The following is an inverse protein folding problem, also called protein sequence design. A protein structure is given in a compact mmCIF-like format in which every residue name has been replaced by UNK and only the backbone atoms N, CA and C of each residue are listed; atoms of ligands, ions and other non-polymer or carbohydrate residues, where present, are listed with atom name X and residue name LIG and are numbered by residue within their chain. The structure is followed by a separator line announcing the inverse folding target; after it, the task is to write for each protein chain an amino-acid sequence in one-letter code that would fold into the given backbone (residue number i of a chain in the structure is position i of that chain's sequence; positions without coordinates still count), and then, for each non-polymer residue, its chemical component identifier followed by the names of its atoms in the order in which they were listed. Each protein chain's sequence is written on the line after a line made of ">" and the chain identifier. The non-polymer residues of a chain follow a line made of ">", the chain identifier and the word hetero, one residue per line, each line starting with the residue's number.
data_IF_281373130473
#
_entry.id   IF_281373130473
#
_cell.length_a   1.000
_cell.length_b   1.000
_cell.length_c   1.000
_cell.angle_alpha   90.00
_cell.angle_beta   90.00
_cell.angle_gamma   90.00
#
_symmetry.space_group_name_H-M   'P 1'
#
loop_
_entity.id
_entity.type
_entity.pdbx_description
1 polymer ?
#
# COMPACT_ATOMS: atom_id res chain seq x y z
N UNK A 1 16.99 5.44 -1.81
CA UNK A 1 18.25 4.80 -2.12
C UNK A 1 17.98 3.44 -2.24
N UNK A 2 17.92 2.75 -3.60
CA UNK A 2 17.37 1.78 -4.14
C UNK A 2 18.25 0.42 -2.63
N UNK A 3 17.55 -0.58 -2.29
CA UNK A 3 17.98 -1.97 -1.62
C UNK A 3 18.65 -2.60 -2.93
N UNK A 4 19.86 -3.12 -2.65
CA UNK A 4 20.16 -4.65 -3.60
C UNK A 4 20.02 -5.56 -3.30
N UNK A 5 19.55 -5.86 -1.99
CA UNK A 5 18.66 -7.34 -1.50
C UNK A 5 17.93 -6.71 -0.51
N UNK A 6 16.67 -7.52 -0.30
CA UNK A 6 15.96 -7.16 1.02
C UNK A 6 14.31 -7.72 0.96
N UNK A 7 13.27 -7.96 2.28
CA UNK A 7 12.39 -8.34 1.84
C UNK A 7 11.46 -7.96 3.10
N UNK A 8 10.42 -7.73 2.35
CA UNK A 8 8.84 -7.39 2.78
C UNK A 8 8.40 -8.15 3.51
N UNK A 9 7.88 -8.61 4.70
CA UNK A 9 7.36 -8.90 5.39
C UNK A 9 5.96 -8.32 6.12
N UNK A 10 4.85 -9.25 5.97
CA UNK A 10 3.10 -8.46 6.63
C UNK A 10 3.56 -9.58 8.08
N UNK A 11 3.52 -8.29 9.11
CA UNK A 11 2.97 -9.15 10.36
C UNK A 11 1.61 -8.42 10.79
N UNK A 12 0.88 -8.91 11.92
CA UNK A 12 -0.10 -8.85 12.38
C UNK A 12 -0.89 -7.58 12.11
N UNK A 13 0.26 -6.80 12.48
CA UNK A 13 -0.39 -4.81 12.05
C UNK A 13 0.85 -4.72 11.84
N UNK A 14 1.76 -4.66 10.91
CA UNK A 14 2.87 -4.21 10.39
C UNK A 14 3.71 -4.02 8.92
N UNK A 15 4.06 -3.83 8.39
CA UNK A 15 5.09 -4.55 7.39
C UNK A 15 6.17 -4.29 7.90
N UNK A 16 7.16 -4.90 7.84
CA UNK A 16 8.55 -4.76 8.02
C UNK A 16 9.64 -5.31 7.03
N UNK A 17 10.18 -4.12 6.57
CA UNK A 17 10.77 -3.97 5.41
C UNK A 17 12.62 -4.06 5.97
N UNK A 18 13.18 -5.15 5.22
CA UNK A 18 14.29 -5.35 5.88
C UNK A 18 15.66 -5.63 4.49
N UNK A 19 17.10 -4.78 4.78
CA UNK A 19 17.57 -5.33 3.48
C UNK A 19 19.12 -4.78 3.48
N UNK A 20 20.17 -4.82 2.65
CA UNK A 20 21.05 -4.36 2.78
C UNK A 20 21.10 -3.13 1.60
N UNK A 21 21.44 -2.13 1.93
CA UNK A 21 21.70 -1.14 1.18
C UNK A 21 23.61 -0.84 1.15
N UNK A 22 23.46 0.43 0.24
CA UNK A 22 25.79 0.59 0.11
C UNK A 22 25.99 1.02 1.54
N UNK A 23 25.10 1.72 2.31
CA UNK A 23 25.73 1.81 3.61
C UNK A 23 25.18 1.07 4.82
N UNK A 24 24.99 -0.15 4.51
CA UNK A 24 25.06 -1.17 5.53
C UNK A 24 23.29 -1.99 5.62
N UNK A 25 23.19 -2.61 6.71
CA UNK A 25 21.75 -2.99 6.74
C UNK A 25 20.84 -1.73 6.78
N UNK A 26 19.80 -1.61 5.81
CA UNK A 26 18.35 -0.95 5.74
C UNK A 26 16.98 -1.98 6.98
N UNK A 27 16.85 -1.55 7.87
CA UNK A 27 15.47 -2.07 8.58
C UNK A 27 14.64 -0.92 8.88
N UNK A 28 13.58 -1.24 8.76
CA UNK A 28 12.25 -0.21 8.68
C UNK A 28 11.02 -0.93 8.60
N UNK A 29 10.08 -0.60 9.88
CA UNK A 29 8.86 -1.30 10.39
C UNK A 29 7.90 -0.12 9.92
N UNK A 30 6.83 -0.09 9.29
CA UNK A 30 5.40 0.44 9.41
C UNK A 30 4.68 -0.01 9.32
N UNK A 31 3.96 1.03 10.65
CA UNK A 31 2.53 0.56 10.89
C UNK A 31 1.50 0.80 9.69
N UNK A 32 0.73 -0.63 10.18
CA UNK A 32 -0.44 -0.93 8.68
C UNK A 32 -1.19 0.71 8.66
N UNK A 33 -1.51 1.28 9.88
CA UNK A 33 -2.65 2.44 10.12
C UNK A 33 -1.69 3.68 9.23
N UNK A 34 -0.66 3.47 9.24
CA UNK A 34 0.02 4.53 8.42
C UNK A 34 0.38 4.67 6.87
N UNK A 35 -0.72 3.40 6.68
CA UNK A 35 -0.58 3.63 4.56
C UNK A 35 -1.59 3.41 4.25
N UNK A 36 -1.73 4.81 3.64
CA UNK A 36 -2.94 5.65 2.80
C UNK A 36 -3.15 4.34 1.89
N UNK A 37 -2.20 3.91 0.97
CA UNK A 37 -2.10 3.68 -0.24
C UNK A 37 -1.71 2.70 -0.45
N UNK A 38 -1.83 1.43 -0.98
CA UNK A 38 -1.32 0.32 -1.65
C UNK A 38 -1.66 0.09 -3.15
N UNK A 39 -0.90 0.12 -4.11
CA UNK A 39 -0.65 -0.26 -5.51
C UNK A 39 0.09 -1.53 -6.08
N UNK A 40 -0.43 -2.50 -6.31
CA UNK A 40 0.48 -3.22 -6.92
C UNK A 40 0.16 -3.32 -8.78
N UNK A 41 1.75 -3.51 -9.28
CA UNK A 41 1.98 -3.72 -11.00
C UNK A 41 2.16 -4.95 -11.05
N UNK A 42 0.88 -6.04 -11.93
CA UNK A 42 1.76 -7.18 -11.97
C UNK A 42 1.89 -7.29 -13.29
N UNK A 43 3.09 -7.66 -13.79
CA UNK A 43 3.32 -8.40 -15.10
C UNK A 43 4.56 -7.47 -15.48
N UNK A 44 5.18 -6.22 -14.41
CA UNK A 44 6.49 -5.09 -14.84
C UNK A 44 7.70 -6.48 -14.84
N UNK A 45 8.86 -6.10 -15.96
CA UNK A 45 9.51 -6.64 -16.09
C UNK A 45 10.67 -6.51 -14.90
N UNK A 46 11.38 -7.30 -14.78
CA UNK A 46 12.78 -7.08 -14.03
C UNK A 46 13.82 -5.99 -14.61
N UNK A 47 13.87 -4.89 -13.59
CA UNK A 47 14.84 -3.53 -13.93
C UNK A 47 14.02 -2.40 -14.59
N UNK A 48 12.50 -2.46 -14.33
CA UNK A 48 12.08 -1.79 -15.99
C UNK A 48 10.99 -0.34 -14.55
N UNK A 49 11.12 -0.88 -13.34
CA UNK A 49 10.09 -0.52 -12.73
C UNK A 49 9.95 -0.97 -10.90
N UNK A 50 9.43 -0.09 -10.30
CA UNK A 50 8.38 -0.65 -8.92
C UNK A 50 7.40 -1.38 -9.52
N UNK A 51 7.17 -2.75 -9.12
CA UNK A 51 5.92 -3.28 -9.01
C UNK A 51 4.73 -3.37 -7.80
N UNK A 52 5.54 -2.52 -7.07
CA UNK A 52 4.73 -2.82 -5.48
C UNK A 52 4.90 -0.90 -5.04
N UNK A 53 3.96 0.14 -4.85
CA UNK A 53 4.01 1.63 -4.21
C UNK A 53 2.92 1.81 -2.89
N UNK A 54 3.50 2.10 -2.23
CA UNK A 54 2.90 2.22 -0.87
C UNK A 54 3.07 3.51 -0.68
N UNK A 55 1.74 3.93 -0.33
CA UNK A 55 1.82 5.71 -0.18
C UNK A 55 1.35 5.88 1.08
N UNK A 56 2.10 6.31 2.45
CA UNK A 56 1.74 6.55 4.03
C UNK A 56 0.84 8.04 4.26
N UNK A 57 0.29 8.39 5.12
CA UNK A 57 -0.25 9.43 5.71
C UNK A 57 0.20 10.34 5.78
N UNK A 58 1.56 10.27 5.88
CA UNK A 58 2.40 11.80 6.19
C UNK A 58 3.07 12.21 4.60
N UNK A 59 2.14 11.73 3.37
CA UNK A 59 2.75 11.79 2.46
C UNK A 59 3.88 11.21 1.43
N UNK A 60 4.83 10.54 2.47
CA UNK A 60 5.65 9.34 2.17
C UNK A 60 5.76 8.09 1.15
N UNK A 61 5.96 8.57 -0.09
CA UNK A 61 5.79 7.21 -1.19
C UNK A 61 7.12 6.28 -1.38
N UNK A 62 6.98 5.28 -0.79
CA UNK A 62 7.92 3.77 -1.02
C UNK A 62 7.50 3.23 -2.68
N UNK A 63 8.47 2.97 -3.08
CA UNK A 63 8.49 2.19 -4.50
C UNK A 63 9.70 1.21 -4.21
N UNK A 64 8.65 -0.14 -4.57
CA UNK A 64 9.74 -0.95 -4.42
C UNK A 64 9.69 -2.31 -5.65
N UNK A 65 10.57 -3.12 -6.12
CA UNK A 65 10.36 -3.86 -6.67
C UNK A 65 10.68 -5.52 -6.12
N UNK A 66 9.85 -6.25 -6.41
CA UNK A 66 9.36 -7.54 -5.50
C UNK A 66 9.62 -8.45 -6.40
N UNK A 67 10.65 -9.69 -6.55
CA UNK A 67 11.33 -10.15 -7.09
C UNK A 67 9.58 -11.81 -7.39
N UNK A 68 9.19 -11.79 -6.10
CA UNK A 68 8.11 -13.08 -5.95
C UNK A 68 7.19 -12.30 -5.32
N UNK A 69 6.06 -11.82 -5.23
CA UNK A 69 4.67 -11.50 -4.97
C UNK A 69 3.77 -12.43 -5.25
N UNK A 70 4.29 -13.79 -4.46
CA UNK A 70 3.29 -14.98 -4.39
C UNK A 70 2.04 -14.46 -4.07
N UNK A 71 1.05 -13.63 -3.88
CA UNK A 71 -0.45 -12.55 -3.65
C UNK A 71 -1.13 -13.78 -3.57
N UNK A 72 -1.09 -15.33 -3.83
CA UNK A 72 -1.58 -16.30 -4.82
C UNK A 72 -1.40 -17.28 -3.44
N UNK A 73 -0.70 -17.23 -2.49
CA UNK A 73 -0.43 -18.42 -1.46
C UNK A 73 -1.22 -17.08 -0.38
N UNK A 74 -2.15 -16.03 0.13
CA UNK A 74 -2.38 -15.24 1.01
C UNK A 74 -4.14 -14.37 0.34
N UNK A 75 -4.87 -15.44 1.07
CA UNK A 75 -6.36 -14.59 0.08
C UNK A 75 -5.82 -13.10 0.57
N UNK A 76 -5.96 -12.06 0.05
CA UNK A 76 -6.34 -10.83 0.71
C UNK A 76 -7.76 -11.25 1.01
N UNK A 77 -8.55 -10.76 2.78
CA UNK A 77 -9.50 -10.48 2.85
C UNK A 77 -9.86 -9.41 3.03
N UNK A 78 -10.57 -8.59 2.21
CA UNK A 78 -10.90 -7.02 1.90
C UNK A 78 -11.66 -7.11 3.22
N UNK A 79 -11.19 -6.86 4.54
CA UNK A 79 -11.64 -5.76 5.87
C UNK A 79 -12.13 -4.50 5.34
N UNK A 80 -12.71 -3.86 4.36
CA UNK A 80 -13.26 -2.37 4.99
C UNK A 80 -13.95 -2.49 6.36
N UNK A 81 -13.15 -1.41 7.21
CA UNK A 81 -14.28 -1.52 8.10
C UNK A 81 -15.88 -1.06 7.69
N UNK A 82 -16.75 -1.76 8.26
CA UNK A 82 -18.05 -1.02 7.64
C UNK A 82 -18.35 0.43 7.46
N UNK A 83 -17.89 0.74 5.91
CA UNK A 83 -18.71 2.20 5.56
C UNK A 83 -19.93 2.50 6.29
N UNK A 84 -20.21 2.88 7.52
CA UNK A 84 -21.12 3.17 7.89
C UNK A 84 -21.71 3.57 6.73
N UNK A 85 -23.40 3.21 6.42
CA UNK A 85 -24.02 3.73 5.36
C UNK A 85 -24.10 4.90 5.03
N UNK A 86 -23.67 6.00 4.13
CA UNK A 86 -23.45 6.80 3.88
C UNK A 86 -25.47 7.86 4.00
N UNK A 87 -25.48 8.51 5.03
CA UNK A 87 -26.38 8.93 5.05
C UNK A 87 -27.05 9.33 3.87
N UNK A 88 -28.54 8.99 3.72
CA UNK A 88 -28.82 9.47 2.26
C UNK A 88 -28.85 11.04 2.33
N UNK A 89 -28.59 11.83 1.08
CA UNK A 89 -28.19 13.11 0.69
C UNK A 89 -29.46 13.19 0.20
N UNK A 90 -30.34 14.08 2.05
CA UNK A 90 -31.82 14.39 1.11
C UNK A 90 -31.58 15.60 -0.21
N UNK A 91 -31.99 14.98 -1.25
CA UNK A 91 -32.34 15.92 -2.23
C UNK A 91 -32.78 17.15 -2.16
N UNK A 92 -32.37 18.32 -1.71
CA UNK A 92 -32.86 19.14 -1.74
C UNK A 92 -33.34 19.87 -3.05
N UNK A 93 -34.74 19.65 -3.09
CA UNK A 93 -35.55 20.23 -4.18
C UNK A 93 -34.82 21.40 -4.45
N UNK A 94 -34.60 21.23 -5.52
CA UNK A 94 -34.27 22.99 -6.73
C UNK A 94 -36.10 22.53 -6.68
N UNK A 95 -36.25 24.32 -5.92
CA UNK A 95 -37.37 25.01 -6.30
C UNK A 95 -37.57 25.62 -7.38
N UNK A 96 -38.35 24.73 -8.46
CA UNK A 96 -38.51 25.40 -9.99
C UNK A 96 -39.28 26.66 -9.39
N UNK A 97 -38.35 27.69 -9.90
CA UNK A 97 -38.26 28.88 -10.18
C UNK A 97 -40.36 29.50 -10.32
N UNK A 98 -40.47 30.50 -9.29
CA UNK A 98 -40.36 31.85 -9.58
C UNK A 98 -41.49 32.34 -10.87
#
# INVERSE_FOLDING_TARGET
>A
MPLWWGRLRLLSGALSLSGLQWRGVYRRTIPLRAVARVVWHAGVPEGQGANLILTLHDGETLALWVKNAGLWKIALEERAPALLPEEPVEARALDPAA
#
